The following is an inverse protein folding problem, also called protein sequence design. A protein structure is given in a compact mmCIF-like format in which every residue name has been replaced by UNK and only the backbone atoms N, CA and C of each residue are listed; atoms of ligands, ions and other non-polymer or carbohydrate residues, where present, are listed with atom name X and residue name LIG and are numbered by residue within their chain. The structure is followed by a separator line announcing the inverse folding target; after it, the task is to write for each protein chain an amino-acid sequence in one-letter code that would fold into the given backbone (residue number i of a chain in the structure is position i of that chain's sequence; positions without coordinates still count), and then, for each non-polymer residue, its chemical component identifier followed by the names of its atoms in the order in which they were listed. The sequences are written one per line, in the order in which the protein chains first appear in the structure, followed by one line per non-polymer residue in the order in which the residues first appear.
data_IF_541640851931
#
_entry.id   IF_541640851931
#
_cell.length_a   1.000
_cell.length_b   1.000
_cell.length_c   1.000
_cell.angle_alpha   90.00
_cell.angle_beta   90.00
_cell.angle_gamma   90.00
#
_symmetry.space_group_name_H-M   'P 1'
#
loop_
_entity.id
_entity.type
_entity.pdbx_description
1 polymer ?
#
# COMPACT_ATOMS: atom_id res chain seq x y z
N UNK A 1 15.31 4.18 4.73
CA UNK A 1 14.19 4.46 4.39
C UNK A 1 13.31 4.29 4.37
N UNK A 2 11.66 4.00 4.80
CA UNK A 2 10.64 3.51 4.15
C UNK A 2 10.15 3.91 2.74
N UNK A 3 9.85 3.29 1.94
CA UNK A 3 8.86 3.48 0.86
C UNK A 3 7.40 3.15 0.09
N UNK A 4 6.91 3.98 0.18
CA UNK A 4 5.83 3.77 -0.23
C UNK A 4 5.04 4.14 -1.49
N UNK A 5 4.26 3.36 -2.03
CA UNK A 5 3.63 3.53 -4.09
C UNK A 5 2.11 3.83 -3.32
N UNK A 6 2.05 4.34 -3.70
CA UNK A 6 0.57 4.78 -4.30
C UNK A 6 0.14 4.35 -5.73
N UNK A 7 -0.96 3.73 -5.66
CA UNK A 7 -1.49 2.88 -7.23
C UNK A 7 -2.60 2.89 -7.03
N UNK A 8 -3.43 3.42 -8.51
CA UNK A 8 -4.43 3.33 -8.67
C UNK A 8 -4.21 1.85 -9.53
N UNK A 9 -5.90 1.67 -8.83
CA UNK A 9 -6.28 0.29 -9.51
C UNK A 9 -8.15 -0.11 -10.08
N UNK A 10 -8.33 -0.74 -10.74
CA UNK A 10 -9.90 -1.21 -10.14
C UNK A 10 -10.25 -2.30 -9.63
N UNK A 11 -11.49 -1.83 -8.57
CA UNK A 11 -12.15 -3.16 -7.46
C UNK A 11 -12.76 -4.19 -8.73
N UNK A 12 -13.23 -4.96 -8.21
CA UNK A 12 -13.89 -6.33 -8.62
C UNK A 12 -15.60 -5.64 -9.14
N UNK A 13 -15.61 -4.27 -8.62
CA UNK A 13 -17.33 -3.87 -9.11
C UNK A 13 -16.50 -2.45 -10.22
N UNK A 14 -15.37 -2.12 -10.72
CA UNK A 14 -14.76 -1.71 -11.55
C UNK A 14 -14.54 -0.51 -11.34
N UNK A 15 -14.45 -0.15 -10.07
CA UNK A 15 -14.36 1.59 -9.99
C UNK A 15 -12.76 1.62 -9.17
N UNK A 16 -12.27 2.79 -9.85
CA UNK A 16 -11.01 3.20 -9.52
C UNK A 16 -10.86 3.55 -7.62
N UNK A 17 -10.03 2.72 -7.85
CA UNK A 17 -9.46 2.92 -5.97
C UNK A 17 -8.04 2.91 -5.82
N UNK A 18 -8.16 3.69 -4.96
CA UNK A 18 -6.19 4.13 -4.72
C UNK A 18 -5.81 3.51 -3.29
N UNK A 19 -4.60 2.80 -3.04
CA UNK A 19 -3.98 2.16 -2.24
C UNK A 19 -2.37 2.24 -1.97
N UNK A 20 -2.11 2.40 -1.17
CA UNK A 20 -0.37 2.59 -0.28
C UNK A 20 0.08 1.17 -0.29
N UNK A 21 1.15 0.60 -1.25
CA UNK A 21 2.10 -0.33 -0.78
C UNK A 21 3.29 -0.01 -0.62
N UNK A 22 3.59 -1.30 0.49
CA UNK A 22 5.50 -0.85 0.84
C UNK A 22 6.13 -1.95 -0.46
N UNK A 23 7.38 -2.02 -0.94
CA UNK A 23 8.20 -2.30 -1.39
C UNK A 23 8.08 -3.95 -2.13
N UNK A 24 7.60 -4.20 -0.76
CA UNK A 24 7.58 -6.04 -0.88
C UNK A 24 6.34 -6.26 -1.21
N UNK A 25 5.26 -5.72 -1.05
CA UNK A 25 3.63 -5.83 -1.31
C UNK A 25 4.15 -5.21 -3.46
N UNK A 26 4.65 -4.22 -3.18
CA UNK A 26 5.05 -4.06 -4.87
C UNK A 26 5.72 -4.95 -5.68
N UNK A 27 6.54 -6.07 -5.31
CA UNK A 27 7.08 -6.82 -5.71
C UNK A 27 6.65 -8.16 -5.60
N UNK A 28 5.63 -8.41 -5.01
CA UNK A 28 4.91 -9.34 -4.70
C UNK A 28 3.89 -9.48 -6.13
N UNK A 29 3.22 -7.76 -5.92
CA UNK A 29 2.47 -7.71 -7.29
C UNK A 29 3.12 -7.16 -8.83
N UNK A 30 4.49 -7.59 -8.71
CA UNK A 30 5.09 -7.05 -10.11
C UNK A 30 4.08 -7.30 -11.15
N UNK A 31 3.56 -8.36 -11.49
CA UNK A 31 2.69 -9.28 -12.33
C UNK A 31 1.36 -7.90 -12.42
N UNK A 32 0.79 -7.89 -11.49
CA UNK A 32 -0.37 -6.75 -11.93
C UNK A 32 0.25 -5.41 -12.41
N UNK A 33 1.28 -4.97 -11.89
CA UNK A 33 2.16 -4.03 -12.64
C UNK A 33 2.59 -3.70 -13.90
N UNK A 34 3.32 -4.69 -14.18
CA UNK A 34 3.30 -4.94 -15.86
C UNK A 34 2.23 -5.34 -16.55
N UNK A 35 0.70 -5.60 -15.86
CA UNK A 35 -0.90 -5.65 -16.84
C UNK A 35 -1.22 -4.57 -16.55
N UNK A 36 -0.35 -3.91 -15.83
CA UNK A 36 -1.06 -1.96 -16.12
C UNK A 36 -2.54 -2.18 -14.99
N UNK A 37 -2.66 -3.26 -14.53
CA UNK A 37 -3.45 -3.52 -13.55
C UNK A 37 -3.43 -1.92 -12.32
N UNK A 38 -1.88 -1.83 -11.66
CA UNK A 38 -1.73 -0.96 -11.17
C UNK A 38 -1.06 -0.37 -11.37
N UNK A 39 -1.35 1.36 -11.37
CA UNK A 39 -0.96 2.18 -12.35
C UNK A 39 -0.37 3.02 -10.95
N UNK A 40 0.87 2.98 -11.16
CA UNK A 40 1.98 3.95 -10.08
C UNK A 40 1.45 5.50 -10.31
N UNK A 41 1.15 6.10 -9.40
CA UNK A 41 0.26 7.78 -9.12
C UNK A 41 1.71 8.33 -8.37
N UNK A 42 2.25 7.83 -7.27
CA UNK A 42 3.21 8.25 -6.69
C UNK A 42 4.14 8.03 -5.56
N UNK A 43 5.53 8.31 -4.89
CA UNK A 43 6.00 7.37 -4.44
C UNK A 43 6.37 8.54 -2.99
N UNK A 44 6.23 7.60 -1.96
CA UNK A 44 6.57 8.67 -0.87
C UNK A 44 7.33 7.86 0.34
N UNK A 45 8.35 8.92 0.87
CA UNK A 45 8.99 8.34 2.50
C UNK A 45 8.29 8.48 3.47
N UNK A 46 7.29 9.23 3.35
CA UNK A 46 6.36 9.65 4.63
C UNK A 46 6.59 8.23 5.63
N UNK A 47 6.82 7.85 6.94
CA UNK A 47 6.80 6.85 7.93
C UNK A 47 5.45 6.89 8.79
N UNK A 48 4.89 7.59 8.12
CA UNK A 48 3.20 7.78 8.71
C UNK A 48 2.30 6.59 7.81
N UNK A 49 2.88 6.74 6.09
CA UNK A 49 2.41 5.76 5.41
C UNK A 49 2.16 4.42 5.42
N UNK A 50 0.69 4.00 5.75
CA UNK A 50 0.91 2.00 5.97
C UNK A 50 -0.02 1.48 4.67
N UNK A 51 0.82 0.50 4.51
CA UNK A 51 0.66 -0.99 3.75
C UNK A 51 -0.92 -0.90 3.64
N UNK A 52 -1.66 -0.91 2.77
CA UNK A 52 -3.15 -1.58 2.07
C UNK A 52 -3.17 -2.82 2.51
N UNK A 53 -2.18 -3.40 1.89
CA UNK A 53 -2.41 -5.20 1.24
C UNK A 53 -1.61 -5.85 2.49
N UNK A 54 -0.30 -5.17 3.29
CA UNK A 54 -0.03 -5.98 4.75
C UNK A 54 0.00 -4.99 5.95
N UNK A 55 -0.73 -3.69 6.38
CA UNK A 55 -0.90 -3.42 7.61
C UNK A 55 0.76 -2.53 7.45
N UNK A 56 1.93 -3.29 7.13
CA UNK A 56 3.35 -2.69 7.68
C UNK A 56 3.23 -0.88 7.30
N UNK A 57 3.88 -0.65 8.69
CA UNK A 57 3.48 0.96 8.84
C UNK A 57 2.81 1.18 10.01
N UNK A 58 2.20 0.60 11.15
CA UNK A 58 2.33 0.75 12.64
C UNK A 58 3.19 0.29 12.74
N UNK A 59 3.77 1.73 13.20
CA UNK A 59 4.56 2.03 14.79
C UNK A 59 3.70 2.43 15.79
N UNK A 60 2.58 1.48 15.33
CA UNK A 60 1.87 1.71 16.63
C UNK A 60 2.50 0.53 17.93
N UNK A 61 3.17 0.95 18.58
CA UNK A 61 3.33 0.10 19.99
C UNK A 61 1.46 0.00 20.09
N UNK A 62 0.70 -1.14 20.01
CA UNK A 62 -0.11 -1.53 21.56
C UNK A 62 -0.30 -0.54 22.35
N UNK A 63 -0.96 0.71 22.74
CA UNK A 63 -1.40 0.39 23.85
C UNK A 63 -3.01 0.51 23.71
N UNK A 64 -3.28 -0.91 23.51
CA UNK A 64 -5.29 -1.27 23.88
C UNK A 64 -5.15 -2.36 24.79
N UNK A 65 -5.34 -2.50 26.26
CA UNK A 65 -6.46 -1.59 26.80
C UNK A 65 -6.73 -1.82 27.83
N UNK A 66 -6.88 -1.34 29.19
CA UNK A 66 -6.94 -1.46 30.51
C UNK A 66 -7.69 -2.79 30.58
N UNK A 67 -7.18 -3.60 31.76
CA UNK A 67 -7.62 -3.23 33.55
C UNK A 67 -6.60 -3.86 34.80
#
# INVERSE_FOLDING_TARGET
MIIRFLYMAKNEAGKPVEFWACNDCRRKNNHSILLRKWKLIEQSSDENIICDKCGAGTTKKEPSDDQ
#
